data_IF_141638786900
#
_entry.id   IF_141638786900
#
_cell.length_a   1.000
_cell.length_b   1.000
_cell.length_c   1.000
_cell.angle_alpha   90.00
_cell.angle_beta   90.00
_cell.angle_gamma   90.00
#
_symmetry.space_group_name_H-M   'P 1'
#
loop_
_entity.id
_entity.type
_entity.pdbx_description
1 polymer ?
#
# COMPACT_ATOMS: atom_id res chain seq x y z
N UNK A 1 -3.63 -13.36 -3.91
CA UNK A 1 -3.71 -12.58 -4.49
C UNK A 1 -4.56 -11.64 -5.34
N UNK A 2 -4.70 -9.94 -4.81
CA UNK A 2 -5.43 -9.65 -5.65
C UNK A 2 -4.99 -9.10 -6.63
N UNK A 3 -5.90 -8.30 -7.34
CA UNK A 3 -5.91 -7.78 -9.19
C UNK A 3 -6.80 -6.44 -8.62
N UNK A 4 -5.54 -5.12 -8.70
CA UNK A 4 -6.63 -4.04 -9.03
C UNK A 4 -6.50 -3.56 -10.33
N UNK A 5 -7.71 -3.19 -11.32
CA UNK A 5 -8.04 -2.92 -12.81
C UNK A 5 -7.82 -1.03 -12.38
N UNK A 6 -6.87 -0.50 -13.06
CA UNK A 6 -7.04 1.28 -13.17
C UNK A 6 -7.33 1.78 -14.30
N UNK A 7 -8.29 2.04 -14.81
CA UNK A 7 -8.89 3.01 -15.75
C UNK A 7 -7.87 4.07 -15.86
N UNK A 8 -6.78 4.36 -16.46
CA UNK A 8 -6.50 5.67 -17.06
C UNK A 8 -6.25 6.12 -18.44
N UNK A 9 -6.00 7.42 -18.45
CA UNK A 9 -6.29 8.18 -19.62
C UNK A 9 -5.18 7.41 -20.65
N UNK A 10 -4.98 7.01 -21.59
CA UNK A 10 -3.99 5.84 -22.33
C UNK A 10 -4.12 4.43 -21.99
N UNK A 11 -5.24 3.69 -21.36
CA UNK A 11 -5.44 2.75 -21.09
C UNK A 11 -5.76 1.85 -19.61
N UNK A 12 -6.26 0.73 -19.63
CA UNK A 12 -5.75 -0.11 -18.28
C UNK A 12 -5.31 -0.40 -17.58
N UNK A 13 -4.56 0.00 -16.30
CA UNK A 13 -3.50 -0.34 -16.02
C UNK A 13 -3.84 -1.79 -15.25
N UNK A 14 -2.55 -2.55 -14.86
CA UNK A 14 -2.99 -3.94 -13.34
C UNK A 14 -2.32 -3.55 -12.78
N UNK A 15 -2.29 -3.98 -11.79
CA UNK A 15 -1.71 -3.80 -9.96
C UNK A 15 -1.88 -5.20 -10.08
N UNK A 16 -0.84 -6.07 -9.34
CA UNK A 16 -1.06 -7.42 -8.68
C UNK A 16 -0.37 -7.32 -7.60
N UNK A 17 -1.24 -7.31 -6.50
CA UNK A 17 -0.31 -7.55 -5.11
C UNK A 17 -1.06 -8.66 -4.22
N UNK A 18 -0.53 -9.11 -3.24
CA UNK A 18 -0.50 -9.71 -2.08
C UNK A 18 -0.16 -9.73 -0.95
N UNK A 19 -1.42 -9.28 0.21
CA UNK A 19 -0.87 -8.89 1.50
C UNK A 19 -1.11 -9.91 2.53
N UNK A 20 0.09 -10.43 3.26
CA UNK A 20 0.46 -11.53 4.00
C UNK A 20 0.81 -11.20 5.34
N UNK A 21 -0.03 -11.98 6.48
CA UNK A 21 0.79 -11.33 7.81
C UNK A 21 2.81 -11.76 7.88
N UNK A 22 3.09 -10.49 8.61
CA UNK A 22 4.80 -10.81 8.74
C UNK A 22 4.85 -11.70 9.97
N UNK A 23 5.82 -12.53 9.81
CA UNK A 23 6.45 -13.23 11.04
C UNK A 23 6.85 -12.59 12.14
N UNK A 24 7.23 -11.27 11.78
CA UNK A 24 7.69 -10.28 12.88
C UNK A 24 6.95 -9.17 13.32
N UNK A 25 5.38 -9.47 13.26
CA UNK A 25 4.31 -8.84 13.39
C UNK A 25 3.98 -7.38 12.11
N UNK A 26 2.60 -7.18 12.05
CA UNK A 26 2.54 -6.09 11.16
C UNK A 26 2.36 -7.20 9.53
N UNK A 27 1.96 -6.35 8.77
CA UNK A 27 1.87 -6.93 7.39
C UNK A 27 2.73 -6.47 6.42
N UNK A 28 2.34 -7.75 5.27
CA UNK A 28 3.72 -7.27 3.99
C UNK A 28 3.06 -7.17 2.94
N UNK A 29 3.04 -6.42 2.33
CA UNK A 29 2.44 -6.18 0.72
C UNK A 29 3.50 -6.76 -0.43
N UNK A 30 3.57 -7.68 -0.83
CA UNK A 30 4.29 -7.67 -2.41
C UNK A 30 3.84 -7.34 -3.07
N UNK A 31 4.24 -6.65 -4.45
CA UNK A 31 4.14 -5.90 -5.55
C UNK A 31 4.46 -6.61 -6.84
N UNK A 32 3.55 -6.69 -8.03
CA UNK A 32 3.92 -6.97 -8.76
C UNK A 32 3.61 -8.61 -9.55
N UNK A 33 3.54 -9.28 -10.68
CA UNK A 33 3.89 -10.49 -11.21
C UNK A 33 5.03 -10.81 -12.18
N UNK A 34 5.97 -11.35 -12.02
CA UNK A 34 6.35 -11.81 -10.25
C UNK A 34 6.53 -10.29 -9.59
N UNK A 35 6.69 -10.54 -7.92
CA UNK A 35 6.38 -9.68 -6.60
C UNK A 35 8.02 -9.29 -6.90
N UNK A 36 8.36 -8.16 -6.82
CA UNK A 36 9.89 -7.93 -7.35
C UNK A 36 9.94 -6.36 -5.82
N UNK A 37 8.77 -6.33 -5.61
CA UNK A 37 9.07 -5.14 -4.81
C UNK A 37 8.15 -5.95 -2.90
N UNK A 38 8.46 -5.76 -2.01
CA UNK A 38 7.95 -5.87 -0.79
C UNK A 38 8.18 -5.21 0.31
N UNK A 39 6.54 -4.58 0.72
CA UNK A 39 6.72 -3.01 1.91
C UNK A 39 6.39 -3.99 3.04
N UNK A 40 7.27 -3.95 4.41
CA UNK A 40 6.62 -4.87 5.63
C UNK A 40 5.74 -3.48 6.30
N UNK A 41 4.75 -3.23 6.73
CA UNK A 41 4.18 -2.23 7.71
C UNK A 41 3.87 -2.58 8.75
N UNK A 42 3.80 -1.24 9.88
CA UNK A 42 3.22 -1.17 11.34
C UNK A 42 2.12 -1.06 10.94
N UNK A 43 1.00 -1.68 11.64
CA UNK A 43 -0.60 -1.78 11.83
C UNK A 43 -0.78 -1.21 13.24
N UNK A 44 -1.77 -0.01 13.37
CA UNK A 44 -2.10 0.69 14.38
C UNK A 44 -3.15 1.00 13.84
N UNK A 45 -4.26 1.27 14.91
CA UNK A 45 -5.88 2.30 15.06
C UNK A 45 -5.42 3.11 16.24
N UNK A 46 -5.87 4.76 15.03
CA UNK A 46 -5.61 5.37 15.93
C UNK A 46 -6.87 5.84 16.35
N UNK A 47 -7.42 6.27 17.06
CA UNK A 47 -9.17 6.64 17.31
C UNK A 47 -9.79 5.72 16.53
N UNK A 48 -10.62 6.05 14.86
CA UNK A 48 -11.47 5.47 14.26
C UNK A 48 -10.52 4.91 13.19
N UNK A 49 -9.25 5.44 12.91
CA UNK A 49 -8.53 5.63 11.69
C UNK A 49 -7.72 4.19 11.86
N UNK A 50 -7.62 3.27 11.05
CA UNK A 50 -6.12 2.20 10.44
C UNK A 50 -5.30 3.54 9.97
N UNK A 51 -4.17 3.13 10.49
CA UNK A 51 -2.70 3.88 9.96
C UNK A 51 -1.49 2.13 9.86
N UNK A 52 -1.37 2.84 8.62
CA UNK A 52 -0.12 1.66 8.29
C UNK A 52 1.16 3.28 7.83
N UNK A 53 1.92 2.30 8.46
CA UNK A 53 3.64 3.03 8.13
C UNK A 53 4.66 1.95 8.16
N UNK A 54 5.87 1.64 6.92
CA UNK A 54 6.14 1.34 6.30
C UNK A 54 7.49 1.06 7.16
N UNK A 55 7.76 -0.49 8.07
CA UNK A 55 8.90 -0.25 8.53
C UNK A 55 10.05 -0.93 7.81
N UNK A 56 9.91 -1.71 6.73
CA UNK A 56 11.06 -2.12 5.87
C UNK A 56 10.47 -2.66 4.07
N UNK A 57 11.47 -2.11 3.75
CA UNK A 57 11.60 -2.41 1.77
C UNK A 57 12.30 -3.32 1.31
N UNK A 58 11.85 -4.59 0.78
CA UNK A 58 12.60 -5.34 0.39
C UNK A 58 12.82 -5.25 -1.63
N UNK A 59 13.60 -5.78 -2.11
CA UNK A 59 13.48 -5.93 -3.35
C UNK A 59 14.02 -7.56 -3.79
N UNK A 60 13.15 -7.95 -5.05
CA UNK A 60 13.40 -9.08 -5.56
C UNK A 60 14.13 -9.19 -7.30
N UNK A 61 15.22 -9.30 -6.69
CA UNK A 61 15.93 -9.12 -8.73
C UNK A 61 16.64 -10.76 -8.93
N UNK A 62 15.28 -11.40 -9.56
CA UNK A 62 15.57 -12.36 -10.23
C UNK A 62 16.23 -13.40 -8.29
N UNK A 63 16.98 -14.26 -8.42
CA UNK A 63 17.21 -14.79 -7.29
C UNK A 63 17.93 -14.33 -6.08
N UNK A 64 17.97 -12.88 -6.61
CA UNK A 64 18.31 -12.11 -5.34
C UNK A 64 17.06 -11.32 -4.51
N UNK A 65 17.60 -11.43 -3.55
CA UNK A 65 16.42 -10.65 -2.09
C UNK A 65 17.39 -9.88 -1.32
N UNK A 66 16.93 -8.79 -1.47
CA UNK A 66 17.63 -7.52 -0.94
C UNK A 66 16.45 -6.87 -0.20
N UNK A 67 16.95 -6.41 1.16
CA UNK A 67 16.39 -5.36 2.08
C UNK A 67 16.84 -3.69 1.37
N UNK A 68 16.26 -2.86 1.33
CA UNK A 68 16.54 -1.51 1.19
C UNK A 68 17.01 -1.28 2.35
N UNK A 69 18.12 -0.14 2.54
CA UNK A 69 18.57 0.25 3.59
C UNK A 69 17.82 1.46 3.94
N UNK A 70 17.39 1.84 5.68
CA UNK A 70 16.86 2.42 6.40
C UNK A 70 16.89 3.98 5.24
N UNK A 71 18.19 4.62 5.24
CA UNK A 71 19.06 5.59 5.00
C UNK A 71 18.12 6.24 3.13
N UNK A 72 17.97 5.14 2.90
CA UNK A 72 17.45 5.36 0.89
C UNK A 72 16.05 5.34 0.71
N UNK A 73 15.38 4.32 1.50
CA UNK A 73 14.34 3.44 1.66
C UNK A 73 13.58 4.53 1.77
N UNK A 74 12.56 4.54 1.09
CA UNK A 74 11.08 5.52 1.13
C UNK A 74 10.09 5.28 2.45
N UNK A 75 9.40 6.10 2.85
CA UNK A 75 8.42 5.65 4.12
C UNK A 75 7.14 5.76 3.42
N UNK A 76 6.18 4.98 3.74
CA UNK A 76 4.72 4.96 2.99
C UNK A 76 4.50 5.36 4.37
N UNK A 77 3.21 6.31 4.36
CA UNK A 77 1.91 6.01 5.45
C UNK A 77 1.39 6.15 5.16
N UNK A 78 0.31 5.80 4.92
CA UNK A 78 -1.33 5.32 5.19
C UNK A 78 -2.02 5.59 6.04
N UNK A 79 -3.34 6.87 6.00
CA UNK A 79 -4.29 6.44 7.40
C UNK A 79 -5.32 6.75 7.02
N UNK A 80 -6.67 5.60 6.58
CA UNK A 80 -7.71 5.04 6.57
C UNK A 80 -8.99 5.36 7.46
N UNK A 81 -10.24 6.04 7.07
CA UNK A 81 -10.95 5.93 8.37
C UNK A 81 -12.89 6.46 7.54
N UNK A 82 -13.61 5.91 8.06
CA UNK A 82 -14.89 6.05 7.74
C UNK A 82 -15.21 7.47 8.11
N UNK A 83 -15.84 8.23 7.32
CA UNK A 83 -16.70 9.11 7.75
C UNK A 83 -18.05 9.05 7.30
N UNK A 84 -18.81 8.86 8.60
CA UNK A 84 -20.49 8.57 9.08
C UNK A 84 -20.95 9.29 8.37
N UNK A 85 -20.83 10.58 8.19
CA UNK A 85 -21.90 11.29 7.83
C UNK A 85 -22.14 11.84 6.13
N UNK A 86 -20.80 11.83 5.65
CA UNK A 86 -20.59 11.39 4.12
C UNK A 86 -20.96 9.99 3.37
N UNK A 87 -20.90 9.12 3.91
CA UNK A 87 -20.72 7.54 3.93
C UNK A 87 -19.88 7.29 3.11
N UNK A 88 -18.71 8.01 3.50
CA UNK A 88 -16.94 7.45 2.45
C UNK A 88 -16.22 7.25 3.23
N UNK A 89 -15.32 6.62 2.76
CA UNK A 89 -13.91 6.30 2.99
C UNK A 89 -12.63 7.36 2.75
N UNK A 90 -12.00 7.79 4.00
CA UNK A 90 -11.40 8.86 3.82
C UNK A 90 -10.20 8.00 3.93
N UNK A 91 -9.07 8.33 3.08
CA UNK A 91 -7.67 7.71 2.71
C UNK A 91 -6.80 8.96 2.32
N UNK A 92 -5.75 8.65 3.74
CA UNK A 92 -4.35 10.08 2.74
C UNK A 92 -3.15 9.20 2.98
N UNK A 93 -3.13 9.06 1.74
CA UNK A 93 -1.44 7.90 1.57
C UNK A 93 -0.49 8.92 1.35
N UNK A 94 1.05 8.98 1.46
CA UNK A 94 2.25 9.48 1.24
C UNK A 94 3.31 8.50 1.55
N UNK A 95 3.71 8.86 0.35
CA UNK A 95 4.93 8.34 0.09
C UNK A 95 6.80 9.19 0.07
N UNK A 96 7.32 9.32 0.68
CA UNK A 96 8.10 10.49 1.41
C UNK A 96 9.80 9.56 0.96
N UNK A 97 10.93 9.58 0.16
CA UNK A 97 11.69 9.93 0.33
C UNK A 97 12.94 10.82 0.79
N UNK A 98 13.51 9.97 1.51
CA UNK A 98 14.81 11.16 2.56
C UNK A 98 15.38 12.06 1.99
N UNK A 99 15.68 12.34 0.92
CA UNK A 99 16.21 12.86 0.10
C UNK A 99 15.64 13.62 -0.84
N UNK A 100 14.85 12.81 -1.49
CA UNK A 100 14.14 13.37 -2.78
C UNK A 100 13.18 13.87 -2.47
N UNK A 101 12.23 13.55 -1.31
CA UNK A 101 11.05 14.39 -0.54
C UNK A 101 9.78 13.22 -1.23
N UNK A 102 8.92 14.25 -1.43
CA UNK A 102 7.58 13.32 -1.71
C UNK A 102 7.63 13.20 -3.09
N UNK A 103 7.75 11.26 -3.42
CA UNK A 103 7.49 10.95 -4.14
C UNK A 103 6.33 10.45 -5.09
N UNK A 104 4.94 10.23 -3.92
CA UNK A 104 3.30 9.95 -4.45
C UNK A 104 2.97 10.45 -3.04
N UNK A 105 1.42 10.39 -3.26
CA UNK A 105 0.42 10.85 -2.49
C UNK A 105 -0.92 11.20 -2.64
N UNK A 106 -1.93 10.62 -2.03
CA UNK A 106 -3.41 11.45 -2.69
C UNK A 106 -3.85 11.65 -1.24
N UNK A 107 -4.47 12.44 -1.08
CA UNK A 107 -5.45 12.72 0.13
C UNK A 107 -6.94 12.69 -0.59
N UNK A 108 -7.96 12.10 -0.32
CA UNK A 108 -9.39 12.07 -0.66
C UNK A 108 -9.99 11.14 -0.08
N UNK A 109 -11.43 11.37 -0.92
CA UNK A 109 -13.00 10.64 -0.46
C UNK A 109 -13.24 9.61 -1.41
N UNK A 110 -13.51 8.37 -1.13
CA UNK A 110 -13.31 7.42 -2.00
C UNK A 110 -15.37 6.53 -1.41
N UNK A 111 -15.94 6.39 -2.51
CA UNK A 111 -16.69 5.83 -2.40
C UNK A 111 -16.59 4.37 -3.13
N UNK A 112 -16.83 2.97 -2.24
CA UNK A 112 -16.59 1.77 -2.61
C UNK A 112 -17.86 0.81 -2.15
N UNK A 113 -18.18 -0.29 -3.21
CA UNK A 113 -18.62 -1.72 -3.01
C UNK A 113 -18.19 -2.59 -2.79
N UNK A 114 -18.44 -3.23 -2.15
CA UNK A 114 -18.03 -4.69 -1.87
C UNK A 114 -19.17 -5.61 -2.56
N UNK A 115 -18.59 -6.25 -3.97
CA UNK A 115 -19.10 -7.50 -4.67
C UNK A 115 -18.66 -8.27 -4.29
N UNK A 116 -19.39 -9.69 -4.45
CA UNK A 116 -19.09 -11.52 -4.47
C UNK A 116 -18.80 -11.63 -5.50
N UNK A 117 -17.48 -12.04 -5.91
CA UNK A 117 -17.03 -13.04 -7.18
C UNK A 117 -18.14 -13.64 -8.23
N UNK A 118 -18.99 -13.74 -8.83
CA UNK A 118 -20.00 -14.36 -9.68
C UNK A 118 -19.07 -15.81 -9.93
N UNK A 119 -19.76 -17.02 -9.49
CA UNK A 119 -19.99 -18.35 -9.29
C UNK A 119 -19.05 -18.83 -11.01
#
# INVERSE_FOLDING_TARGET
MAVRELDLPGGTWVMRDDVVRSPAGGVTDRLGSPAILAATFDVAVVGDALELTSRTLGLALGPLRLRVPRVVSPTVRLQESFDAASGRQRVDLTVVHPLLGRLYGYNGLFTYRIEKEPA
#
